data_IF_113480506845
#
_entry.id   IF_113480506845
#
_cell.length_a   1.000
_cell.length_b   1.000
_cell.length_c   1.000
_cell.angle_alpha   90.00
_cell.angle_beta   90.00
_cell.angle_gamma   90.00
#
_symmetry.space_group_name_H-M   'P 1'
#
loop_
_entity.id
_entity.type
_entity.pdbx_description
1 polymer ?
#
# COMPACT_ATOMS: atom_id res chain seq x y z
N UNK A 1 22.29 -27.52 -4.04
CA UNK A 1 21.12 -28.14 -3.31
C UNK A 1 20.15 -27.18 -2.66
N UNK A 2 19.19 -26.78 -2.76
CA UNK A 2 18.46 -25.82 -1.83
C UNK A 2 18.02 -26.08 -0.82
N UNK A 3 17.98 -25.71 0.58
CA UNK A 3 17.34 -26.15 1.46
C UNK A 3 15.71 -25.25 1.87
N UNK A 4 15.36 -25.35 2.26
CA UNK A 4 14.14 -25.02 2.86
C UNK A 4 13.54 -25.39 4.19
N UNK A 5 13.33 -24.18 4.65
CA UNK A 5 13.13 -24.21 6.24
C UNK A 5 11.97 -23.00 6.83
N UNK A 6 11.22 -23.88 7.35
CA UNK A 6 9.82 -23.38 8.19
C UNK A 6 9.77 -22.73 9.76
N UNK A 7 9.80 -21.71 9.52
CA UNK A 7 10.70 -21.07 11.03
C UNK A 7 9.39 -20.73 12.23
N UNK A 8 9.12 -21.73 13.50
CA UNK A 8 7.75 -21.51 14.07
C UNK A 8 8.23 -20.32 14.97
N UNK A 9 7.86 -18.62 15.00
CA UNK A 9 8.36 -18.17 15.95
C UNK A 9 7.54 -18.10 17.11
N UNK A 10 6.55 -18.78 17.52
CA UNK A 10 6.36 -19.02 18.83
C UNK A 10 6.55 -20.89 19.25
N UNK A 11 7.44 -21.13 18.78
CA UNK A 11 8.37 -22.10 19.66
C UNK A 11 9.21 -21.45 20.50
N UNK A 12 9.03 -22.30 22.05
CA UNK A 12 9.49 -22.28 23.36
C UNK A 12 11.06 -22.19 22.92
N UNK A 13 11.29 -21.28 23.97
CA UNK A 13 13.12 -20.76 23.79
C UNK A 13 13.98 -20.31 22.35
N UNK A 14 13.06 -20.32 21.15
CA UNK A 14 13.47 -19.81 20.01
C UNK A 14 13.93 -18.43 20.05
N UNK A 15 15.23 -18.00 19.72
CA UNK A 15 15.11 -16.76 19.52
C UNK A 15 15.57 -16.05 17.85
N UNK A 16 14.70 -15.19 17.69
CA UNK A 16 14.45 -14.44 16.69
C UNK A 16 15.59 -14.12 16.06
N UNK A 17 15.99 -13.24 17.19
CA UNK A 17 17.70 -12.04 16.90
C UNK A 17 18.51 -12.06 15.52
N UNK A 18 18.93 -13.25 15.40
CA UNK A 18 19.86 -14.29 14.29
C UNK A 18 18.80 -14.08 12.58
N UNK A 19 18.19 -14.27 12.90
CA UNK A 19 17.22 -14.01 11.55
C UNK A 19 16.51 -12.54 11.63
N UNK A 20 15.87 -11.69 12.37
CA UNK A 20 15.63 -10.73 12.08
C UNK A 20 16.77 -9.87 11.65
N UNK A 21 18.27 -9.71 12.09
CA UNK A 21 19.29 -9.37 12.17
C UNK A 21 20.10 -10.15 10.54
N UNK A 22 19.93 -11.24 10.19
CA UNK A 22 19.95 -11.43 8.81
C UNK A 22 19.02 -10.39 7.73
N UNK A 23 17.85 -10.29 7.73
CA UNK A 23 16.79 -9.83 7.16
C UNK A 23 17.24 -8.47 7.61
N UNK A 24 17.58 -7.96 7.88
CA UNK A 24 17.99 -6.26 8.46
C UNK A 24 18.98 -5.44 8.14
N UNK A 25 19.79 -5.85 8.61
CA UNK A 25 21.38 -5.20 8.86
C UNK A 25 22.36 -6.50 8.13
N UNK A 26 21.93 -7.21 7.32
CA UNK A 26 22.86 -7.56 6.55
C UNK A 26 22.85 -7.47 5.29
N UNK A 27 23.44 -6.58 4.99
CA UNK A 27 23.46 -5.83 3.35
C UNK A 27 23.91 -6.91 2.33
N UNK A 28 24.66 -7.85 2.74
CA UNK A 28 25.99 -8.63 1.80
C UNK A 28 24.36 -9.71 0.94
N UNK A 29 23.44 -10.05 2.05
CA UNK A 29 22.53 -11.01 1.43
C UNK A 29 21.45 -10.40 0.68
N UNK A 30 20.69 -10.44 -0.45
CA UNK A 30 19.29 -10.43 -1.25
C UNK A 30 18.23 -10.95 -0.40
N UNK A 31 17.40 -10.14 -0.09
CA UNK A 31 16.10 -10.73 0.09
C UNK A 31 15.06 -10.91 -0.69
N UNK A 32 14.71 -11.95 -0.75
CA UNK A 32 13.74 -11.88 -2.28
C UNK A 32 12.27 -12.54 -2.03
N UNK A 33 11.50 -11.43 -1.89
CA UNK A 33 10.05 -11.79 -1.91
C UNK A 33 8.93 -11.41 -2.70
N UNK A 34 7.71 -12.37 -2.40
CA UNK A 34 6.88 -12.14 -3.41
C UNK A 34 5.56 -11.58 -2.89
N UNK A 35 5.01 -10.37 -3.14
CA UNK A 35 4.33 -9.63 -2.68
C UNK A 35 3.91 -9.11 -1.42
N UNK A 36 5.69 -8.67 -1.18
CA UNK A 36 6.10 -9.23 0.26
C UNK A 36 5.68 -7.65 1.34
N UNK A 37 4.61 -6.61 0.78
CA UNK A 37 4.05 -5.22 1.74
C UNK A 37 3.58 -5.87 2.99
N UNK A 38 3.04 -7.02 3.34
CA UNK A 38 2.38 -7.52 4.59
C UNK A 38 3.31 -8.02 5.52
N UNK A 39 4.71 -8.80 4.99
CA UNK A 39 5.61 -9.24 5.23
C UNK A 39 6.39 -8.46 5.91
N UNK A 40 6.96 -7.18 5.19
CA UNK A 40 7.95 -5.90 5.66
C UNK A 40 7.32 -5.20 6.64
N UNK A 41 6.23 -5.37 6.82
CA UNK A 41 5.19 -4.73 8.39
C UNK A 41 5.17 -5.49 9.00
N UNK A 42 5.18 -6.66 9.08
CA UNK A 42 5.58 -7.71 10.25
C UNK A 42 6.81 -7.30 11.13
N UNK A 43 7.60 -7.90 10.02
CA UNK A 43 9.53 -7.64 10.50
C UNK A 43 9.63 -5.98 10.48
N UNK A 44 9.11 -4.57 9.92
CA UNK A 44 8.75 -3.42 10.81
C UNK A 44 8.89 -3.70 12.24
N UNK A 45 7.44 -4.05 12.56
CA UNK A 45 6.73 -3.96 14.06
C UNK A 45 7.68 -4.98 14.74
N UNK A 46 8.68 -5.42 14.48
CA UNK A 46 9.81 -6.96 14.96
C UNK A 46 11.02 -6.10 15.53
N UNK A 47 11.28 -5.11 14.55
CA UNK A 47 12.49 -4.58 14.55
C UNK A 47 13.08 -3.10 14.65
N UNK A 48 11.73 -2.36 14.10
CA UNK A 48 11.86 -1.02 13.26
C UNK A 48 12.62 -0.58 12.23
N UNK A 49 12.88 -1.60 11.63
CA UNK A 49 13.27 -1.86 10.17
C UNK A 49 13.08 -2.50 9.20
N UNK A 50 13.05 -2.21 7.87
CA UNK A 50 12.87 -3.35 6.77
C UNK A 50 13.42 -4.04 6.06
N UNK A 51 13.75 -5.13 5.39
CA UNK A 51 14.80 -6.02 5.02
C UNK A 51 15.39 -4.78 3.70
N UNK A 52 16.57 -5.12 4.04
CA UNK A 52 17.40 -4.20 2.84
C UNK A 52 18.37 -4.93 2.53
N UNK A 53 19.49 -5.14 1.28
CA UNK A 53 18.42 -5.04 0.15
C UNK A 53 17.57 -5.99 -0.27
N UNK A 54 16.33 -5.78 -1.05
CA UNK A 54 14.90 -6.51 -1.05
C UNK A 54 14.74 -6.90 -2.54
N UNK A 55 14.44 -7.51 -3.19
CA UNK A 55 14.01 -8.13 -4.43
C UNK A 55 12.28 -8.45 -4.41
N UNK A 56 11.50 -7.72 -4.76
CA UNK A 56 9.99 -8.51 -5.08
C UNK A 56 9.69 -8.48 -6.65
N UNK A 57 9.41 -10.13 -6.04
CA UNK A 57 8.76 -11.14 -7.71
C UNK A 57 7.60 -10.48 -8.68
N UNK A 58 7.11 -10.03 -7.49
CA UNK A 58 5.61 -9.43 -8.16
C UNK A 58 5.62 -7.95 -8.55
N UNK A 59 6.45 -7.11 -7.94
CA UNK A 59 7.37 -5.92 -8.29
C UNK A 59 8.05 -6.19 -9.81
N UNK A 60 8.69 -7.12 -10.31
CA UNK A 60 9.34 -7.23 -11.48
C UNK A 60 8.68 -7.69 -12.10
N UNK A 61 7.68 -8.81 -11.37
CA UNK A 61 6.61 -9.26 -12.60
C UNK A 61 5.89 -8.07 -13.61
N UNK A 62 5.29 -7.20 -12.52
CA UNK A 62 4.99 -5.98 -13.92
C UNK A 62 5.60 -5.58 -14.73
N UNK A 63 7.04 -5.20 -14.45
CA UNK A 63 7.31 -5.07 -15.42
C UNK A 63 7.91 -5.74 -16.17
N UNK A 64 7.74 -6.98 -16.52
CA UNK A 64 7.98 -8.51 -17.46
C UNK A 64 6.44 -8.53 -17.97
N UNK A 65 5.15 -7.51 -17.92
CA UNK A 65 3.89 -7.98 -18.56
C UNK A 65 3.26 -8.96 -18.00
N UNK A 66 3.49 -9.55 -16.42
CA UNK A 66 2.86 -10.74 -16.44
C UNK A 66 1.39 -9.88 -15.19
N UNK A 67 1.44 -8.84 -15.36
CA UNK A 67 0.06 -8.10 -14.64
C UNK A 67 0.71 -7.58 -12.84
N UNK A 68 -0.71 -6.43 -13.06
CA UNK A 68 -0.20 -5.38 -11.90
C UNK A 68 -0.52 -6.48 -10.44
N UNK A 69 -0.81 -7.94 -9.95
CA UNK A 69 -0.98 -8.35 -8.97
C UNK A 69 -1.30 -9.64 -9.00
N UNK A 70 -0.42 -10.42 -10.31
CA UNK A 70 0.01 -12.10 -10.17
C UNK A 70 0.35 -12.33 -9.09
N UNK A 71 -0.21 -13.54 -8.46
CA UNK A 71 -0.30 -13.96 -6.92
C UNK A 71 0.68 -15.08 -7.06
N UNK A 72 1.44 -15.85 -6.09
CA UNK A 72 2.86 -16.66 -6.69
C UNK A 72 2.53 -17.86 -7.32
N UNK A 73 1.40 -18.20 -6.75
CA UNK A 73 0.73 -19.56 -7.69
C UNK A 73 0.63 -19.48 -8.75
N UNK A 74 0.21 -18.70 -9.70
CA UNK A 74 -0.04 -17.76 -10.96
C UNK A 74 1.34 -18.09 -11.28
N UNK A 75 2.59 -16.64 -10.86
CA UNK A 75 3.31 -16.49 -11.01
C UNK A 75 4.49 -18.46 -11.06
N UNK A 76 4.77 -19.04 -10.27
CA UNK A 76 4.72 -20.49 -10.58
C UNK A 76 4.65 -21.18 -11.44
N UNK A 77 3.10 -21.04 -12.16
CA UNK A 77 2.74 -21.84 -13.21
C UNK A 77 3.44 -21.31 -14.60
N UNK A 78 3.09 -19.76 -14.16
CA UNK A 78 4.03 -18.87 -15.61
C UNK A 78 5.25 -19.57 -16.32
N UNK A 79 6.09 -19.17 -14.89
CA UNK A 79 7.29 -19.71 -14.54
C UNK A 79 7.93 -20.79 -15.07
N UNK A 80 7.19 -21.81 -14.23
CA UNK A 80 7.81 -23.32 -14.08
C UNK A 80 6.95 -24.44 -14.95
N UNK A 81 5.77 -23.95 -15.50
CA UNK A 81 4.60 -24.97 -15.74
C UNK A 81 4.13 -25.71 -14.02
N UNK A 82 4.24 -25.52 -12.99
CA UNK A 82 4.02 -25.84 -11.68
C UNK A 82 2.83 -25.32 -11.40
N UNK A 83 1.44 -26.10 -11.29
CA UNK A 83 0.18 -25.74 -10.34
C UNK A 83 0.46 -25.94 -9.10
N UNK A 84 0.98 -25.21 -7.81
CA UNK A 84 0.92 -25.37 -6.41
C UNK A 84 -0.51 -25.60 -5.85
N UNK A 85 -0.57 -26.61 -4.79
CA UNK A 85 -1.74 -26.76 -4.06
C UNK A 85 -2.08 -26.02 -3.03
N UNK A 86 -3.25 -25.33 -3.42
CA UNK A 86 -4.26 -24.25 -2.40
C UNK A 86 -4.64 -24.76 -0.69
N UNK A 87 -4.15 -25.62 -0.56
CA UNK A 87 -5.09 -26.68 0.47
C UNK A 87 -4.71 -25.80 1.71
N UNK A 88 -3.65 -25.03 2.06
CA UNK A 88 -3.38 -24.82 3.58
C UNK A 88 -3.85 -23.50 3.63
N UNK A 89 -4.04 -22.53 2.74
CA UNK A 89 -4.14 -20.76 2.42
C UNK A 89 -4.96 -20.29 3.93
N UNK A 90 -6.21 -20.89 4.43
CA UNK A 90 -6.83 -20.22 5.04
C UNK A 90 -7.09 -21.65 6.38
N UNK A 91 -5.75 -21.48 7.20
CA UNK A 91 -5.92 -22.34 8.11
C UNK A 91 -5.30 -21.39 9.36
N UNK A 92 -5.76 -21.75 10.62
CA UNK A 92 -5.10 -21.38 12.07
C UNK A 92 -3.82 -21.59 11.91
N UNK A 93 -2.96 -20.98 11.47
CA UNK A 93 -1.53 -20.53 11.37
C UNK A 93 -1.02 -20.36 13.40
N UNK A 94 -1.55 -19.86 14.05
CA UNK A 94 -1.72 -19.50 15.41
C UNK A 94 -1.45 -21.11 16.14
N UNK A 95 -2.50 -22.01 16.30
CA UNK A 95 -2.30 -23.33 16.54
C UNK A 95 -1.16 -24.27 16.39
N UNK A 96 -1.01 -25.10 17.75
CA UNK A 96 0.28 -25.93 17.98
C UNK A 96 -0.15 -27.55 18.13
N UNK A 97 0.51 -28.43 17.80
CA UNK A 97 1.55 -28.27 17.03
C UNK A 97 0.99 -27.79 14.86
N UNK A 98 2.02 -27.38 14.02
CA UNK A 98 1.38 -27.13 13.00
C UNK A 98 1.28 -28.92 12.03
N UNK A 99 0.68 -29.19 11.49
CA UNK A 99 0.04 -30.19 10.62
C UNK A 99 1.29 -30.06 9.24
N UNK A 100 1.57 -31.35 9.08
CA UNK A 100 2.40 -31.96 7.68
C UNK A 100 2.24 -31.33 6.62
N UNK A 101 0.84 -30.74 6.32
CA UNK A 101 -0.12 -29.86 5.05
C UNK A 101 0.58 -28.30 5.03
N UNK A 102 0.36 -27.56 6.42
CA UNK A 102 0.67 -26.37 6.81
C UNK A 102 2.28 -26.56 6.48
N UNK A 103 3.40 -27.12 6.96
CA UNK A 103 4.65 -26.96 7.01
C UNK A 103 4.74 -27.02 5.26
N UNK A 104 4.52 -28.34 4.65
CA UNK A 104 4.38 -28.00 3.39
C UNK A 104 3.99 -27.09 2.12
N UNK A 105 2.94 -26.73 2.68
CA UNK A 105 2.65 -25.63 2.12
C UNK A 105 3.77 -24.11 2.13
N UNK A 106 3.77 -24.19 3.39
CA UNK A 106 4.54 -22.96 3.92
C UNK A 106 6.06 -22.78 3.13
N UNK A 107 6.25 -23.99 3.54
CA UNK A 107 8.26 -24.76 2.10
C UNK A 107 7.19 -24.28 0.60
N UNK A 108 6.27 -24.65 0.24
CA UNK A 108 5.87 -24.47 -1.47
C UNK A 108 6.00 -22.75 -1.53
N UNK A 109 5.47 -22.24 -0.69
CA UNK A 109 5.81 -20.57 -0.95
C UNK A 109 7.19 -20.24 -1.26
N UNK A 110 8.32 -20.65 -0.98
CA UNK A 110 9.72 -20.62 -1.38
C UNK A 110 10.33 -20.95 -2.23
N UNK A 111 10.10 -22.26 -2.48
CA UNK A 111 10.36 -23.67 -3.22
C UNK A 111 10.90 -23.19 -4.79
N UNK A 112 10.15 -22.49 -5.21
CA UNK A 112 10.04 -22.18 -6.24
C UNK A 112 10.69 -20.74 -6.33
N UNK A 113 10.50 -19.47 -5.33
CA UNK A 113 10.71 -18.37 -5.71
C UNK A 113 12.22 -18.70 -5.98
N UNK A 114 13.47 -18.96 -5.65
CA UNK A 114 14.53 -19.08 -5.47
C UNK A 114 15.18 -19.43 -7.08
N UNK A 115 14.18 -19.97 -7.68
CA UNK A 115 14.58 -20.58 -9.15
C UNK A 115 13.92 -20.02 -9.74
N UNK A 116 12.96 -19.09 -9.73
CA UNK A 116 12.07 -18.04 -10.84
C UNK A 116 12.49 -16.64 -10.69
N UNK A 117 13.32 -16.32 -9.39
CA UNK A 117 14.27 -15.44 -9.12
C UNK A 117 15.62 -14.95 -10.43
N UNK A 118 16.45 -15.74 -10.44
CA UNK A 118 17.36 -15.78 -11.27
C UNK A 118 17.30 -15.49 -13.02
N UNK A 119 15.93 -16.22 -13.10
CA UNK A 119 15.62 -15.97 -14.50
C UNK A 119 14.81 -14.95 -14.93
N UNK A 120 13.90 -14.11 -13.65
CA UNK A 120 13.59 -12.50 -14.02
C UNK A 120 14.41 -11.64 -13.83
N UNK A 121 15.12 -11.69 -13.05
CA UNK A 121 16.73 -11.04 -13.22
C UNK A 121 17.53 -10.76 -14.19
N UNK A 122 17.58 -11.88 -14.95
CA UNK A 122 18.33 -12.27 -16.66
C UNK A 122 17.23 -11.39 -17.71
N UNK A 123 15.85 -11.67 -17.61
CA UNK A 123 14.73 -11.34 -18.43
C UNK A 123 15.27 -9.39 -18.05
N UNK A 124 14.87 -8.92 -17.10
CA UNK A 124 14.72 -7.37 -16.66
C UNK A 124 16.31 -7.13 -17.12
N UNK A 125 17.24 -7.79 -17.44
CA UNK A 125 18.63 -6.97 -18.26
C UNK A 125 18.68 -7.04 -19.10
N UNK A 126 17.94 -8.14 -20.36
CA UNK A 126 17.61 -8.24 -21.45
C UNK A 126 17.38 -7.35 -21.62
N UNK A 127 15.50 -6.89 -21.01
CA UNK A 127 15.08 -5.71 -21.53
C UNK A 127 15.22 -4.80 -21.19
N UNK A 128 16.86 -3.96 -20.66
CA UNK A 128 16.97 -2.78 -20.05
C UNK A 128 16.23 -2.25 -19.21
N UNK A 129 15.32 -3.07 -18.55
CA UNK A 129 14.62 -2.76 -16.76
C UNK A 129 15.02 -2.94 -15.70
N UNK A 130 15.82 -3.18 -15.35
CA UNK A 130 16.94 -3.31 -14.19
C UNK A 130 16.28 -2.03 -13.22
N UNK A 131 17.09 -0.86 -13.95
CA UNK A 131 17.00 -0.03 -13.35
C UNK A 131 14.91 0.84 -13.08
N UNK A 132 14.35 0.05 -13.42
CA UNK A 132 12.95 0.70 -12.86
C UNK A 132 12.69 0.01 -11.96
N UNK A 133 13.05 -0.83 -11.62
CA UNK A 133 12.90 -1.62 -10.29
C UNK A 133 13.64 -0.91 -8.98
N UNK A 134 14.59 -0.59 -9.17
CA UNK A 134 15.30 0.42 -7.82
C UNK A 134 14.67 0.80 -7.29
N UNK A 135 13.58 2.01 -8.09
CA UNK A 135 12.52 2.81 -7.45
C UNK A 135 11.83 2.28 -6.52
N UNK A 136 11.26 1.16 -7.18
CA UNK A 136 10.21 0.73 -6.50
C UNK A 136 10.77 -0.21 -5.41
N UNK A 137 11.59 -0.75 -5.48
CA UNK A 137 12.29 -2.00 -4.52
C UNK A 137 12.73 -0.70 -2.87
N UNK A 138 13.18 0.38 -3.60
CA UNK A 138 13.63 1.59 -2.69
C UNK A 138 12.05 2.21 -1.98
N UNK A 139 11.33 1.96 -2.74
CA UNK A 139 9.45 2.26 -2.03
C UNK A 139 9.21 1.64 -1.21
N UNK A 140 9.39 0.58 -1.30
CA UNK A 140 8.84 -0.61 -0.40
C UNK A 140 9.39 -1.03 0.59
N UNK A 141 10.72 -0.64 0.51
CA UNK A 141 11.36 -1.41 1.90
C UNK A 141 11.72 0.45 2.64
N UNK A 142 10.81 1.44 2.55
CA UNK A 142 10.83 2.58 2.91
C UNK A 142 9.99 2.53 4.42
N UNK A 143 10.69 2.53 5.74
CA UNK A 143 10.32 2.17 7.13
C UNK A 143 8.86 2.72 7.13
N UNK A 144 9.05 4.37 6.47
CA UNK A 144 7.61 5.24 6.94
C UNK A 144 6.50 4.90 5.85
N UNK A 145 6.60 3.53 5.26
CA UNK A 145 5.47 3.11 4.94
C UNK A 145 4.54 1.88 6.00
N UNK A 146 5.40 1.62 6.84
CA UNK A 146 4.77 0.11 7.94
C UNK A 146 4.36 1.03 9.17
N UNK A 147 5.48 2.35 9.31
CA UNK A 147 4.64 3.29 10.54
C UNK A 147 3.75 3.42 10.73
N UNK A 148 3.46 2.79 12.75
CA UNK A 148 1.98 2.65 12.79
C UNK A 148 1.85 3.60 14.04
N UNK A 149 2.11 4.79 14.27
CA UNK A 149 2.09 5.50 15.36
C UNK A 149 0.33 5.88 15.27
N UNK A 150 -0.10 5.64 16.88
CA UNK A 150 -1.44 5.73 17.55
C UNK A 150 -1.73 6.93 17.27
N UNK A 151 -0.42 8.28 17.35
CA UNK A 151 -1.59 9.58 16.86
C UNK A 151 -1.38 10.17 15.55
N UNK A 152 -1.13 9.00 14.96
CA UNK A 152 -1.17 9.31 13.07
C UNK A 152 -2.78 7.84 12.55
N UNK A 153 -3.64 7.70 13.32
CA UNK A 153 -4.29 6.54 13.42
C UNK A 153 -5.97 7.37 12.80
N UNK A 154 -5.99 8.89 13.20
CA UNK A 154 -6.94 9.16 12.69
C UNK A 154 -6.79 9.45 11.34
N UNK A 155 -6.03 9.65 10.28
CA UNK A 155 -5.63 10.40 9.36
C UNK A 155 -6.47 9.35 8.35
N UNK A 156 -6.79 7.92 8.97
CA UNK A 156 -7.33 6.45 7.91
C UNK A 156 -8.67 6.91 8.41
N UNK A 157 -9.44 7.75 9.43
CA UNK A 157 -10.83 8.06 9.90
C UNK A 157 -11.66 8.82 9.35
N UNK A 158 -12.41 8.32 8.46
CA UNK A 158 -13.56 9.63 7.82
C UNK A 158 -14.14 10.02 8.39
N UNK A 159 -14.17 11.45 8.17
CA UNK A 159 -15.04 12.33 9.29
C UNK A 159 -15.16 13.76 8.24
N UNK A 160 -16.75 14.26 8.30
CA UNK A 160 -16.45 15.42 6.84
C UNK A 160 -16.06 16.81 8.11
N UNK A 161 -16.37 17.16 9.25
CA UNK A 161 -16.06 18.37 9.75
C UNK A 161 -14.61 18.48 9.73
N UNK A 162 -14.23 19.63 9.64
CA UNK A 162 -13.09 20.22 9.89
C UNK A 162 -12.70 21.26 10.43
N UNK A 163 -13.76 21.31 12.42
CA UNK A 163 -13.35 22.15 13.00
C UNK A 163 -12.04 21.72 13.93
N UNK A 164 -11.04 22.30 14.25
CA UNK A 164 -9.94 21.73 15.16
C UNK A 164 -10.71 21.22 16.30
N UNK A 165 -10.85 21.46 17.21
CA UNK A 165 -11.78 20.91 18.30
C UNK A 165 -12.12 19.40 18.13
N UNK A 166 -13.15 18.74 16.67
CA UNK A 166 -13.19 18.10 16.51
C UNK A 166 -12.47 17.13 15.82
N UNK A 167 -11.34 17.53 14.99
CA UNK A 167 -10.14 16.50 14.36
C UNK A 167 -9.34 16.45 15.12
N UNK A 168 -8.73 17.08 16.67
CA UNK A 168 -8.22 17.01 17.79
C UNK A 168 -8.96 15.95 18.68
N UNK A 169 -10.35 15.92 19.02
CA UNK A 169 -10.84 14.65 19.66
C UNK A 169 -10.85 13.57 18.51
N UNK A 170 -10.75 13.53 17.34
CA UNK A 170 -10.78 12.13 16.47
C UNK A 170 -9.35 12.16 16.97
N UNK A 171 -8.51 12.35 16.64
CA UNK A 171 -6.95 12.16 17.13
C UNK A 171 -6.31 11.96 18.38
N UNK A 172 -6.73 12.30 19.59
CA UNK A 172 -6.98 11.76 20.64
C UNK A 172 -7.82 10.15 20.67
N UNK A 173 -8.90 9.73 20.26
CA UNK A 173 -9.72 8.98 20.72
C UNK A 173 -8.95 7.96 19.40
N UNK A 174 -8.50 8.23 18.53
CA UNK A 174 -7.98 7.03 17.35
C UNK A 174 -6.66 6.57 18.13
N UNK A 175 -5.92 7.11 18.69
CA UNK A 175 -4.73 7.02 19.46
C UNK A 175 -5.38 6.10 20.58
N UNK A 176 -5.74 6.60 21.47
CA UNK A 176 -6.81 5.67 22.62
C UNK A 176 -7.20 4.14 22.08
N UNK A 177 -7.60 3.91 20.67
CA UNK A 177 -7.88 2.95 20.38
C UNK A 177 -7.14 2.22 19.79
N UNK A 178 -5.72 2.64 19.20
CA UNK A 178 -5.27 1.70 19.04
C UNK A 178 -4.24 1.70 19.75
N UNK A 179 -4.22 2.35 21.40
CA UNK A 179 -2.83 1.87 22.43
C UNK A 179 -3.82 0.44 23.17
N UNK A 180 -5.20 0.48 23.04
CA UNK A 180 -6.28 -0.42 23.38
C UNK A 180 -6.39 -1.68 22.71
N UNK A 181 -6.39 -1.47 21.19
CA UNK A 181 -5.98 -2.76 20.42
C UNK A 181 -4.90 -3.57 20.64
N UNK A 182 -3.61 -2.54 20.49
CA UNK A 182 -2.42 -3.40 20.96
C UNK A 182 -2.55 -4.19 22.17
N UNK A 183 -2.63 -3.18 23.24
CA UNK A 183 -2.48 -3.99 24.59
C UNK A 183 -3.54 -5.22 24.93
N UNK A 184 -4.53 -5.27 24.23
CA UNK A 184 -5.18 -6.72 24.22
C UNK A 184 -5.42 -7.65 22.77
N UNK A 185 -4.12 -6.99 22.32
CA UNK A 185 -4.03 -8.13 20.71
C UNK A 185 -5.40 -8.71 19.82
N UNK A 186 -5.88 -7.41 19.87
CA UNK A 186 -7.42 -7.40 18.69
C UNK A 186 -7.04 -6.61 17.79
N UNK A 187 -8.25 -6.62 16.60
CA UNK A 187 -8.11 -5.64 15.72
C UNK A 187 -8.64 -3.85 16.23
N UNK A 188 -8.62 -3.10 15.61
CA UNK A 188 -9.04 -2.08 16.17
C UNK A 188 -10.50 -2.28 15.91
N UNK A 189 -10.96 -2.07 15.02
CA UNK A 189 -12.41 -2.14 14.99
C UNK A 189 -13.40 -2.96 15.86
N UNK A 190 -12.79 -4.23 16.55
CA UNK A 190 -13.14 -4.73 17.46
C UNK A 190 -13.55 -3.80 18.67
N UNK A 191 -12.35 -2.95 19.48
CA UNK A 191 -12.73 -1.97 20.39
C UNK A 191 -13.53 -1.12 19.92
N UNK A 192 -13.42 -0.44 18.93
CA UNK A 192 -14.49 1.02 18.61
C UNK A 192 -14.48 0.71 16.44
N UNK A 193 -15.16 0.45 16.12
CA UNK A 193 -15.28 1.26 14.50
C UNK A 193 -15.31 2.54 14.10
N UNK A 194 -14.87 2.66 13.18
CA UNK A 194 -14.72 4.26 12.31
C UNK A 194 -15.40 5.34 13.12
N UNK A 195 -16.79 4.60 12.10
CA UNK A 195 -18.32 5.64 12.28
C UNK A 195 -18.46 5.87 13.55
N UNK A 196 -18.36 4.90 14.46
CA UNK A 196 -18.59 5.80 16.27
C UNK A 196 -17.41 6.41 16.60
N UNK A 197 -16.18 6.26 16.55
CA UNK A 197 -14.99 7.10 16.34
C UNK A 197 -15.72 8.55 16.53
N UNK A 198 -15.78 8.73 14.65
CA UNK A 198 -16.22 9.73 14.55
C UNK A 198 -17.13 10.79 14.69
N UNK A 199 -18.07 9.72 15.07
CA UNK A 199 -19.61 10.02 15.62
C UNK A 199 -19.32 11.13 17.16
N UNK A 200 -18.67 9.87 17.96
CA UNK A 200 -18.06 10.49 19.69
C UNK A 200 -17.26 11.85 19.19
N UNK A 201 -16.59 11.87 17.84
CA UNK A 201 -15.34 13.14 17.88
C UNK A 201 -16.35 14.40 17.77
N UNK A 202 -17.65 14.37 16.85
CA UNK A 202 -18.70 14.69 16.94
C UNK A 202 -19.28 15.34 17.65
N UNK A 203 -19.67 14.47 18.12
CA UNK A 203 -20.90 14.72 19.51
C UNK A 203 -20.41 14.26 20.65
N UNK A 204 -19.61 14.63 21.42
CA UNK A 204 -18.99 13.57 22.65
C UNK A 204 -20.21 13.50 23.49
N UNK A 205 -20.08 12.55 24.30
CA UNK A 205 -20.78 12.54 25.55
C UNK A 205 -20.12 13.00 26.47
N UNK A 206 -21.00 14.02 27.32
CA UNK A 206 -20.27 14.30 28.78
C UNK A 206 -20.29 13.80 29.76
N UNK A 207 -20.81 12.91 30.11
CA UNK A 207 -20.49 12.21 31.38
C UNK A 207 -20.46 10.97 30.98
N UNK A 208 -19.82 9.89 31.21
CA UNK A 208 -18.74 8.01 31.00
C UNK A 208 -20.73 7.47 31.20
N UNK A 209 -21.54 7.47 32.09
CA UNK A 209 -23.32 6.90 31.48
C UNK A 209 -23.43 7.33 30.57
N UNK A 210 -23.22 8.09 29.68
CA UNK A 210 -23.96 8.87 28.30
C UNK A 210 -23.40 7.63 27.19
N UNK A 211 -22.19 7.05 27.36
CA UNK A 211 -21.90 6.16 26.63
C UNK A 211 -22.91 5.09 26.43
N UNK A 212 -23.65 4.44 27.09
CA UNK A 212 -24.14 3.34 27.03
C UNK A 212 -25.26 4.12 25.63
N UNK A 213 -25.80 5.30 25.82
CA UNK A 213 -26.78 5.66 24.86
C UNK A 213 -25.90 5.82 23.12
N UNK A 214 -24.31 6.09 23.19
CA UNK A 214 -23.91 5.66 21.84
C UNK A 214 -23.98 4.46 21.21
N UNK A 215 -24.19 4.44 20.16
CA UNK A 215 -24.43 3.78 18.98
C UNK A 215 -23.00 2.64 18.66
N UNK A 216 -23.08 1.38 18.35
CA UNK A 216 -21.98 0.54 18.65
C UNK A 216 -21.10 0.47 19.63
N UNK A 217 -21.14 1.15 20.83
CA UNK A 217 -21.05 0.69 22.09
C UNK A 217 -21.42 -0.40 22.64
N UNK A 218 -20.60 -1.15 24.13
CA UNK A 218 -21.49 -1.53 24.94
C UNK A 218 -22.14 -1.37 25.72
N UNK A 219 -23.01 -1.65 26.14
CA UNK A 219 -23.74 -1.02 27.45
C UNK A 219 -22.79 -0.72 28.43
N UNK A 220 -21.95 -1.93 28.87
CA UNK A 220 -20.87 -1.65 30.17
C UNK A 220 -20.24 -0.45 29.88
N UNK A 221 -19.80 -0.19 29.08
CA UNK A 221 -18.82 0.79 29.10
C UNK A 221 -19.33 2.21 29.91
N UNK A 222 -20.53 2.04 30.34
CA UNK A 222 -21.32 3.42 30.78
C UNK A 222 -20.33 3.53 32.52
N UNK A 223 -19.67 2.28 33.01
CA UNK A 223 -18.83 2.21 34.00
C UNK A 223 -17.64 1.14 34.14
N UNK A 224 -17.30 0.62 33.12
CA UNK A 224 -15.85 -0.08 32.94
C UNK A 224 -14.73 0.84 32.99
N UNK A 225 -13.79 0.61 33.10
CA UNK A 225 -12.44 1.19 32.91
C UNK A 225 -12.12 1.84 31.55
N UNK A 226 -12.77 0.89 30.57
CA UNK A 226 -12.54 1.32 29.17
C UNK A 226 -13.31 2.38 28.50
N UNK A 227 -14.15 2.28 29.54
CA UNK A 227 -15.29 3.72 28.96
C UNK A 227 -14.67 4.86 29.69
N UNK A 228 -13.95 5.12 30.91
CA UNK A 228 -13.32 5.87 31.55
C UNK A 228 -11.96 6.01 30.76
N UNK A 229 -11.32 5.58 30.41
CA UNK A 229 -9.87 5.67 29.78
C UNK A 229 -10.58 6.45 28.33
N UNK A 230 -11.78 6.32 27.17
CA UNK A 230 -12.24 6.59 26.55
C UNK A 230 -12.59 7.88 26.73
N UNK A 231 -13.18 8.25 27.91
CA UNK A 231 -13.61 9.79 28.29
C UNK A 231 -12.76 10.75 28.91
N UNK A 232 -11.04 10.17 29.10
CA UNK A 232 -10.23 11.08 29.60
C UNK A 232 -9.61 11.00 28.35
N UNK A 233 -9.42 10.09 27.17
CA UNK A 233 -8.99 10.59 26.31
C UNK A 233 -9.92 11.96 25.40
N UNK A 234 -11.26 11.90 25.74
CA UNK A 234 -11.83 13.15 25.53
C UNK A 234 -11.58 14.09 25.77
N UNK A 235 -11.96 14.19 27.28
CA UNK A 235 -11.17 15.50 28.45
C UNK A 235 -9.66 16.03 28.15
N UNK A 236 -9.11 15.16 27.98
CA UNK A 236 -7.73 15.71 27.65
C UNK A 236 -7.23 16.08 26.38
N UNK A 237 -8.76 15.99 25.03
CA UNK A 237 -8.13 16.60 23.42
C UNK A 237 -8.16 17.89 23.54
N UNK A 238 -6.82 18.17 22.69
CA UNK A 238 -6.78 19.64 22.79
C UNK A 238 -7.54 19.70 20.58
N UNK A 239 -7.67 21.27 20.54
CA UNK A 239 -7.40 21.51 19.13
C UNK A 239 -6.69 20.91 18.76
N UNK A 240 -6.64 20.17 17.45
CA UNK A 240 -5.93 19.70 16.63
C UNK A 240 -4.89 21.03 16.06
N UNK A 241 -3.33 21.10 16.33
CA UNK A 241 -3.20 22.10 15.50
C UNK A 241 -2.38 22.64 14.23
N UNK A 242 -2.63 24.04 13.73
CA UNK A 242 -2.70 24.55 12.45
C UNK A 242 -1.86 23.85 11.93
N UNK A 243 -0.67 23.20 11.96
CA UNK A 243 0.41 22.92 11.31
C UNK A 243 -0.14 21.26 10.71
N UNK A 244 -0.95 20.39 11.30
CA UNK A 244 -1.60 19.53 11.28
C UNK A 244 -2.89 19.71 11.13
N UNK A 245 -3.65 20.32 10.71
CA UNK A 245 -4.81 20.85 10.30
C UNK A 245 -4.81 20.13 8.81
N UNK A 246 -5.62 19.29 8.28
CA UNK A 246 -5.69 18.81 7.02
C UNK A 246 -5.85 19.92 5.97
N UNK A 247 -4.82 20.36 5.60
CA UNK A 247 -5.01 21.58 4.28
C UNK A 247 -6.36 21.45 3.98
N UNK A 248 -7.13 22.70 4.42
CA UNK A 248 -8.18 23.36 3.14
C UNK A 248 -7.13 23.54 2.14
N UNK A 249 -7.21 22.25 1.09
CA UNK A 249 -6.53 22.55 -0.09
C UNK A 249 -7.36 23.52 -1.45
N UNK A 250 -6.74 24.57 -1.28
CA UNK A 250 -6.69 25.66 -2.52
C UNK A 250 -5.91 25.13 -3.33
N UNK A 251 -5.03 24.00 -3.23
CA UNK A 251 -4.09 24.11 -4.44
C UNK A 251 -3.47 22.56 -5.05
N UNK A 252 -4.48 21.80 -4.85
CA UNK A 252 -5.06 20.60 -5.92
C UNK A 252 -6.04 21.37 -6.80
N UNK A 253 -5.58 21.73 -8.16
CA UNK A 253 -6.61 21.91 -8.82
C UNK A 253 -7.51 20.93 -8.71
N UNK A 254 -9.00 21.24 -8.68
CA UNK A 254 -10.26 20.76 -8.81
C UNK A 254 -9.54 19.84 -10.31
N UNK A 255 -10.60 18.89 -10.64
CA UNK A 255 -10.47 18.59 -11.69
C UNK A 255 -11.40 19.45 -12.57
N UNK A 256 -10.89 20.13 -13.51
CA UNK A 256 -12.31 21.18 -13.79
C UNK A 256 -13.26 20.54 -14.51
N UNK A 257 -14.26 21.52 -15.18
CA UNK A 257 -15.40 20.81 -16.20
C UNK A 257 -15.10 19.55 -16.42
N UNK A 258 -13.61 19.74 -17.36
CA UNK A 258 -13.68 18.66 -18.17
C UNK A 258 -12.33 17.42 -18.12
N UNK A 259 -12.21 17.67 -16.00
CA UNK A 259 -10.80 17.23 -15.72
C UNK A 259 -10.81 15.95 -15.73
N UNK A 260 -11.76 15.51 -15.03
CA UNK A 260 -12.06 13.71 -15.45
C UNK A 260 -11.88 13.11 -16.73
N UNK A 261 -12.58 14.07 -17.50
CA UNK A 261 -12.33 13.17 -19.24
C UNK A 261 -10.65 13.33 -19.88
N UNK A 262 -10.02 14.42 -19.28
CA UNK A 262 -8.65 14.52 -19.53
C UNK A 262 -8.16 13.34 -18.93
N UNK A 263 -8.42 13.37 -17.61
CA UNK A 263 -7.99 11.82 -16.85
C UNK A 263 -8.35 10.70 -17.47
N UNK A 264 -9.35 10.47 -18.28
CA UNK A 264 -9.71 9.16 -18.99
C UNK A 264 -9.05 9.15 -20.05
N UNK A 265 -8.69 10.23 -20.50
CA UNK A 265 -7.72 10.23 -21.92
C UNK A 265 -6.38 9.73 -21.72
N UNK A 266 -6.00 10.67 -20.07
CA UNK A 266 -4.72 9.98 -19.84
C UNK A 266 -4.59 8.38 -19.62
N UNK A 267 -5.68 7.83 -19.03
CA UNK A 267 -5.82 6.16 -18.49
C UNK A 267 -5.31 5.31 -19.94
N UNK A 268 -6.41 5.93 -20.95
CA UNK A 268 -6.49 5.26 -22.39
C UNK A 268 -5.00 5.47 -22.61
N UNK A 269 -3.96 6.54 -22.86
CA UNK A 269 -2.70 6.59 -22.98
C UNK A 269 -1.69 5.68 -22.24
N UNK A 270 -1.89 5.48 -21.11
CA UNK A 270 -1.57 4.51 -20.40
C UNK A 270 -1.43 3.13 -20.60
N UNK A 271 -2.93 2.93 -20.70
CA UNK A 271 -3.03 1.08 -21.64
C UNK A 271 -2.25 1.28 -22.50
N UNK A 272 -2.49 1.93 -23.99
CA UNK A 272 -1.67 1.81 -25.02
C UNK A 272 0.13 1.44 -25.00
N UNK A 273 0.77 2.85 -24.11
CA UNK A 273 2.00 2.65 -23.63
C UNK A 273 2.29 1.53 -23.11
N UNK A 274 1.75 1.14 -21.78
CA UNK A 274 1.60 -0.45 -20.92
C UNK A 274 1.85 -1.12 -22.23
N UNK A 275 0.67 -1.63 -23.16
CA UNK A 275 0.82 -2.53 -23.90
C UNK A 275 2.01 -2.71 -24.87
N UNK A 276 2.55 -1.18 -25.40
CA UNK A 276 3.41 -1.18 -26.40
C UNK A 276 4.88 -1.52 -25.84
N UNK A 277 4.98 -1.38 -24.56
CA UNK A 277 6.53 -2.07 -23.94
C UNK A 277 5.81 -2.93 -23.03
N UNK A 278 4.72 -3.71 -23.35
CA UNK A 278 4.63 -5.07 -22.45
C UNK A 278 4.89 -4.81 -20.99
N UNK A 279 3.69 -4.05 -20.29
CA UNK A 279 4.45 -4.12 -18.95
C UNK A 279 3.07 -3.88 -17.92
N UNK A 280 2.96 -3.90 -17.09
CA UNK A 280 1.48 -3.08 -16.38
C UNK A 280 1.66 -1.63 -15.91
N UNK A 281 0.45 -1.53 -16.37
CA UNK A 281 -0.08 -0.12 -16.48
C UNK A 281 0.22 0.44 -14.80
N UNK A 282 0.05 0.06 -13.73
CA UNK A 282 0.90 0.56 -12.46
C UNK A 282 2.02 0.97 -11.76
N UNK A 283 2.53 -0.02 -13.11
CA UNK A 283 4.29 0.07 -12.35
C UNK A 283 4.51 1.52 -13.42
N UNK A 284 4.25 2.02 -14.31
CA UNK A 284 4.38 3.44 -15.35
C UNK A 284 3.39 4.56 -14.23
N UNK A 285 2.06 4.46 -13.85
CA UNK A 285 1.41 5.28 -12.76
C UNK A 285 0.27 5.52 -12.59
N UNK A 286 0.28 5.64 -11.00
CA UNK A 286 -1.49 5.59 -10.77
C UNK A 286 -2.08 6.29 -10.99
N UNK A 287 -3.39 6.16 -10.72
CA UNK A 287 -5.00 6.79 -11.07
C UNK A 287 -4.61 8.51 -10.70
N UNK A 288 -3.92 8.51 -9.29
CA UNK A 288 -4.14 9.85 -8.63
C UNK A 288 -2.82 10.97 -9.40
N UNK A 289 -1.94 10.03 -9.82
CA UNK A 289 -1.13 10.94 -10.58
C UNK A 289 -1.39 10.99 -12.05
N UNK A 290 -2.21 10.75 -12.83
CA UNK A 290 -3.05 10.98 -13.99
C UNK A 290 -3.81 12.01 -13.49
N UNK A 291 -5.01 12.12 -12.34
CA UNK A 291 -5.27 13.27 -12.19
C UNK A 291 -5.25 13.89 -11.68
N UNK A 292 -3.82 14.39 -10.72
CA UNK A 292 -3.26 15.41 -10.90
C UNK A 292 -2.51 15.89 -12.10
N UNK A 293 -1.75 15.36 -12.86
CA UNK A 293 -1.41 15.73 -14.11
C UNK A 293 -2.79 16.41 -14.74
N UNK A 294 -3.77 15.79 -14.83
CA UNK A 294 -5.34 16.44 -15.39
C UNK A 294 -5.35 17.67 -14.86
N UNK A 295 -5.26 17.99 -13.72
CA UNK A 295 -5.50 19.13 -12.64
C UNK A 295 -4.71 20.50 -13.33
N UNK A 296 -3.55 20.12 -13.49
CA UNK A 296 -2.70 21.04 -14.42
C UNK A 296 -1.58 21.06 -12.81
N UNK A 297 -1.13 19.93 -12.69
CA UNK A 297 0.06 20.03 -11.49
C UNK A 297 1.27 19.29 -12.71
N UNK A 298 2.34 20.04 -12.14
CA UNK A 298 3.49 19.71 -12.91
C UNK A 298 4.67 19.52 -12.18
N UNK A 299 4.96 19.39 -11.03
CA UNK A 299 5.65 19.56 -10.03
C UNK A 299 5.38 18.12 -9.19
N UNK A 300 6.68 17.35 -8.83
CA UNK A 300 6.15 15.80 -7.42
C UNK A 300 5.66 14.94 -8.20
N UNK A 301 5.29 14.62 -9.65
CA UNK A 301 4.92 13.46 -10.16
C UNK A 301 6.00 12.48 -10.60
N UNK A 302 5.83 11.31 -10.05
CA UNK A 302 6.85 10.32 -10.08
C UNK A 302 6.58 9.94 -12.35
N UNK A 303 5.56 10.36 -12.56
CA UNK A 303 5.08 10.22 -14.03
C UNK A 303 6.17 11.35 -15.00
N UNK A 304 6.42 12.49 -14.46
CA UNK A 304 7.62 13.38 -15.07
C UNK A 304 8.51 12.83 -15.25
N UNK A 305 9.25 12.41 -14.41
CA UNK A 305 10.98 11.98 -14.08
C UNK A 305 11.31 10.70 -14.52
N UNK A 306 12.56 10.54 -14.81
CA UNK A 306 13.38 9.60 -15.43
C UNK A 306 12.59 8.43 -16.28
N UNK A 307 12.38 7.26 -16.38
CA UNK A 307 12.35 6.24 -17.66
C UNK A 307 10.80 6.50 -17.51
N UNK A 308 9.98 6.86 -16.64
CA UNK A 308 8.22 7.08 -16.77
C UNK A 308 8.17 8.57 -17.86
N UNK A 309 9.08 8.91 -17.34
CA UNK A 309 8.65 10.35 -18.40
C UNK A 309 8.80 9.82 -19.77
N UNK A 310 10.12 9.29 -20.14
CA UNK A 310 10.74 8.63 -21.73
C UNK A 310 9.52 7.60 -22.11
N UNK A 311 9.10 6.71 -21.41
CA UNK A 311 7.97 5.84 -22.05
C UNK A 311 6.38 6.46 -21.92
N UNK A 312 5.75 7.42 -20.84
CA UNK A 312 4.88 7.82 -21.14
C UNK A 312 4.72 9.39 -20.57
N UNK A 313 5.53 9.33 -19.85
CA UNK A 313 5.05 11.13 -18.62
C UNK A 313 5.38 12.28 -20.41
N UNK A 314 6.10 12.25 -21.14
CA UNK A 314 6.50 13.06 -22.16
C UNK A 314 5.40 12.98 -23.08
N UNK A 315 4.47 11.77 -23.43
CA UNK A 315 3.28 12.00 -24.20
C UNK A 315 2.36 12.06 -23.18
N UNK A 316 2.08 12.00 -21.90
CA UNK A 316 1.00 12.46 -20.83
C UNK A 316 1.15 14.35 -21.03
N UNK A 317 2.39 14.58 -20.93
CA UNK A 317 2.08 15.62 -20.92
C UNK A 317 1.60 16.40 -22.49
N UNK A 318 2.83 16.30 -23.16
CA UNK A 318 1.84 16.87 -24.42
C UNK A 318 0.27 16.67 -25.04
N UNK A 319 -0.20 15.31 -24.38
CA UNK A 319 -1.95 15.20 -24.30
C UNK A 319 -2.48 16.10 -23.32
N UNK A 320 -1.90 16.87 -22.09
CA UNK A 320 -3.10 17.83 -21.45
C UNK A 320 -2.61 19.03 -21.98
N UNK A 321 -1.56 19.31 -22.86
CA UNK A 321 -1.14 20.53 -23.32
C UNK A 321 -1.89 20.71 -24.95
N UNK A 322 -2.54 19.94 -25.40
CA UNK A 322 -3.33 19.65 -26.62
C UNK A 322 -2.03 19.48 -27.70
N UNK A 323 -0.72 19.25 -27.56
CA UNK A 323 0.28 18.77 -29.07
C UNK A 323 0.26 17.38 -29.30
N UNK A 324 -0.44 16.53 -28.29
CA UNK A 324 -0.94 14.96 -28.86
C UNK A 324 -2.80 15.35 -28.78
N UNK A 325 -3.13 13.80 -29.80
CA UNK A 325 -4.41 14.00 -30.06
C UNK A 325 -4.42 12.08 -30.26
N UNK A 326 -6.01 11.57 -30.27
CA UNK A 326 -6.46 10.28 -30.62
C UNK A 326 -6.76 10.29 -31.95
N UNK A 327 -6.56 9.57 -33.05
CA UNK A 327 -7.34 9.50 -34.10
C UNK A 327 -7.85 8.16 -34.37
N UNK A 328 -8.79 7.72 -34.91
CA UNK A 328 -9.26 6.51 -35.45
C UNK A 328 -9.42 6.20 -37.00
N UNK A 329 -8.07 5.43 -37.32
CA UNK A 329 -7.83 4.84 -38.87
C UNK A 329 -8.17 3.87 -38.79
N UNK A 330 -9.21 2.80 -40.12
CA UNK A 330 -9.57 1.76 -40.21
C UNK A 330 -9.74 0.82 -38.58
N UNK A 331 -10.39 1.79 -38.53
CA UNK A 331 -11.00 1.05 -37.01
C UNK A 331 -9.61 0.93 -35.68
N UNK A 332 -8.70 1.55 -35.86
CA UNK A 332 -7.78 1.40 -34.97
C UNK A 332 -7.21 2.72 -34.49
N UNK A 333 -7.14 2.66 -33.44
CA UNK A 333 -6.69 3.88 -32.49
C UNK A 333 -5.03 4.38 -32.53
N UNK A 334 -4.82 5.45 -33.29
CA UNK A 334 -3.67 6.19 -33.38
C UNK A 334 -3.50 7.50 -32.62
N UNK A 335 -2.01 7.68 -32.22
CA UNK A 335 -1.74 8.83 -31.82
C UNK A 335 -1.33 9.69 -32.87
N UNK A 336 -1.60 11.08 -32.64
CA UNK A 336 -1.05 12.17 -33.77
C UNK A 336 -0.64 13.44 -32.99
N UNK A 337 0.09 14.21 -33.68
CA UNK A 337 0.85 15.40 -32.85
C UNK A 337 -0.27 16.72 -33.40
N UNK A 338 -0.35 17.81 -32.54
CA UNK A 338 -1.59 18.54 -33.19
C UNK A 338 -1.05 19.46 -34.12
N UNK A 339 0.55 19.77 -33.96
CA UNK A 339 0.96 20.54 -34.66
C UNK A 339 1.21 20.13 -36.52
N UNK A 340 0.43 19.11 -37.42
CA UNK A 340 0.92 19.37 -38.24
C UNK A 340 -0.69 19.40 -39.35
N UNK A 341 -1.33 20.71 -39.03
CA UNK A 341 -2.27 21.76 -39.26
C UNK A 341 -1.27 22.76 -40.12
N UNK A 342 -1.03 23.02 -41.58
CA UNK A 342 -0.54 24.46 -41.95
C UNK A 342 -2.01 25.51 -42.00
N UNK A 343 -1.27 26.19 -42.07
CA UNK A 343 -2.39 27.65 -41.66
C UNK A 343 -2.95 27.20 -43.17
#
# INVERSE_FOLDING_TARGET
MHEAAAIDPKAPGLDLGPLLDLLVRNDDVLKVFHAGGQDLEIIYNLTGKTPFPLFDTQIAAMALGLGEQIGYGNLVDAWMGVTLDKGARFTDWARRPLDKRQIDYAIGDVTYLIQIFPKMLEKLRDTGRGDWLDQEMERIVDPANYENAPEDAWRRVRISSKKADVLGRLKALAAWREKEARDKNMPRGRIVKDETLADIASHPPKRQEDLAKVRGLSAAWRANDIGGRLMHAIDTAQPLPRDEMPERDPRKPSLGKDGALVADLLKLLLKIRAKEIEVAPRLIARTEDLEALAAGLREGLPILNGWRFEEFGRDALALVEGNLAFAVVDGRLKMTRTQEVPS
#
